data_IF_998577129836
#
_entry.id   IF_998577129836
#
_cell.length_a   1.000
_cell.length_b   1.000
_cell.length_c   1.000
_cell.angle_alpha   90.00
_cell.angle_beta   90.00
_cell.angle_gamma   90.00
#
_symmetry.space_group_name_H-M   'P 1'
#
loop_
_entity.id
_entity.type
_entity.pdbx_description
1 polymer ?
#
# COMPACT_ATOMS: atom_id res chain seq x y z
N UNK A 1 -0.01 12.08 -6.57
CA UNK A 1 0.89 10.81 -7.31
C UNK A 1 0.92 9.52 -6.72
N UNK A 2 1.97 9.61 -5.82
CA UNK A 2 2.84 8.62 -5.19
C UNK A 2 1.53 8.11 -3.88
N UNK A 3 0.87 8.73 -3.38
CA UNK A 3 -0.35 8.21 -2.54
C UNK A 3 -1.31 8.00 -3.75
N UNK A 4 -1.81 8.41 -4.40
CA UNK A 4 -2.82 8.00 -5.01
C UNK A 4 -2.65 6.24 -5.62
N UNK A 5 -1.34 6.67 -6.17
CA UNK A 5 -0.95 4.85 -6.39
C UNK A 5 -0.86 3.91 -5.57
N UNK A 6 -0.51 4.47 -4.09
CA UNK A 6 -0.67 3.66 -3.37
C UNK A 6 -2.11 3.23 -2.60
N UNK A 7 -2.68 4.50 -2.50
CA UNK A 7 -4.95 3.64 -1.94
C UNK A 7 -5.00 3.01 -3.00
N UNK A 8 -4.59 3.06 -4.79
CA UNK A 8 -5.52 2.07 -5.32
C UNK A 8 -4.29 0.27 -5.25
N UNK A 9 -3.11 0.49 -5.03
CA UNK A 9 -2.72 -0.61 -5.16
C UNK A 9 -2.94 -1.64 -3.87
N UNK A 10 -3.80 -0.72 -2.90
CA UNK A 10 -3.74 -1.39 -1.31
C UNK A 10 -5.81 -1.26 -1.24
N UNK A 11 -6.16 -1.29 -2.54
CA UNK A 11 -7.49 -1.09 -2.33
C UNK A 11 -8.19 -2.54 -2.30
N UNK A 12 -9.03 -2.72 -1.15
CA UNK A 12 -9.83 -4.36 -0.84
C UNK A 12 -10.33 -5.07 -2.08
N UNK A 13 -10.85 -4.35 -3.09
CA UNK A 13 -11.57 -4.30 -4.44
C UNK A 13 -10.45 -5.01 -5.55
N UNK A 14 -9.93 -6.00 -5.88
CA UNK A 14 -9.38 -6.45 -6.77
C UNK A 14 -9.28 -6.16 -8.02
N UNK A 15 -11.14 -5.25 -8.85
CA UNK A 15 -11.21 -4.73 -9.77
C UNK A 15 -10.31 -3.01 -10.01
N UNK A 16 -10.29 -2.20 -8.49
CA UNK A 16 -9.92 -1.83 -8.18
C UNK A 16 -8.47 -0.81 -8.08
N UNK A 17 -7.81 -2.48 -8.34
CA UNK A 17 -6.37 -2.59 -8.58
C UNK A 17 -5.66 -2.57 -9.80
N UNK A 18 -4.81 -1.95 -9.94
CA UNK A 18 -4.12 -1.38 -11.26
C UNK A 18 -3.41 -3.18 -11.12
N UNK A 19 -3.52 -3.84 -12.38
CA UNK A 19 -2.60 -5.03 -13.02
C UNK A 19 -1.28 -4.17 -12.77
N UNK A 20 -0.70 -5.43 -13.09
CA UNK A 20 1.03 -5.63 -12.58
C UNK A 20 1.74 -4.08 -14.08
N UNK A 21 1.05 -4.96 -15.00
CA UNK A 21 1.33 -3.73 -16.31
C UNK A 21 0.87 -2.79 -16.33
N UNK A 22 -0.27 -1.87 -15.72
CA UNK A 22 -0.69 -0.90 -15.51
C UNK A 22 0.60 -0.25 -14.43
N UNK A 23 0.82 -0.80 -13.39
CA UNK A 23 1.80 -0.18 -12.45
C UNK A 23 2.84 -0.18 -13.31
N UNK A 24 3.79 -1.30 -13.50
CA UNK A 24 4.64 -0.93 -14.05
C UNK A 24 5.39 0.05 -15.15
N UNK A 25 3.89 0.24 -16.26
CA UNK A 25 3.80 1.67 -16.70
C UNK A 25 3.56 3.42 -16.03
N UNK A 26 3.35 2.67 -14.99
CA UNK A 26 3.13 4.46 -14.09
C UNK A 26 4.30 4.91 -13.90
N UNK A 27 5.21 3.53 -13.03
CA UNK A 27 6.47 3.85 -12.55
C UNK A 27 7.65 3.92 -13.48
N UNK A 28 7.41 3.15 -14.38
CA UNK A 28 8.22 3.73 -15.58
C UNK A 28 8.05 4.91 -16.11
N UNK A 29 7.05 5.88 -16.15
CA UNK A 29 6.81 7.14 -16.44
C UNK A 29 7.14 8.17 -15.62
N UNK A 30 7.06 7.79 -14.56
CA UNK A 30 7.50 8.06 -13.17
C UNK A 30 9.21 8.45 -13.13
N UNK A 31 9.80 7.05 -13.41
CA UNK A 31 11.25 7.56 -13.62
C UNK A 31 12.13 8.28 -14.59
N UNK A 32 11.43 8.38 -16.18
CA UNK A 32 11.59 9.41 -16.87
C UNK A 32 11.30 10.70 -16.02
N UNK A 33 10.48 10.76 -16.08
CA UNK A 33 10.05 12.14 -15.24
C UNK A 33 10.93 12.34 -13.99
N UNK A 34 11.90 11.47 -12.96
CA UNK A 34 12.67 11.72 -11.74
C UNK A 34 14.13 12.04 -12.84
N UNK A 35 14.64 11.42 -13.80
CA UNK A 35 15.61 11.83 -14.28
C UNK A 35 15.95 13.52 -14.82
N UNK A 36 14.40 14.57 -15.08
CA UNK A 36 14.18 15.48 -15.10
C UNK A 36 14.72 16.07 -14.12
N UNK A 37 14.59 15.76 -12.68
CA UNK A 37 14.84 16.17 -11.54
C UNK A 37 14.06 17.39 -10.77
N UNK A 38 12.92 18.05 -11.87
CA UNK A 38 11.78 18.99 -11.55
C UNK A 38 10.77 18.54 -11.68
N UNK A 39 10.32 16.99 -12.17
CA UNK A 39 9.09 16.56 -12.12
C UNK A 39 8.51 16.30 -10.75
N UNK A 40 6.95 16.41 -10.73
CA UNK A 40 6.36 16.49 -9.68
C UNK A 40 6.31 15.21 -8.84
N UNK A 41 6.82 14.08 -9.52
CA UNK A 41 7.00 12.76 -8.57
C UNK A 41 8.87 12.61 -8.06
N UNK A 42 9.49 14.06 -8.44
CA UNK A 42 10.88 14.45 -7.44
C UNK A 42 10.27 14.96 -6.77
N UNK A 43 9.71 16.13 -6.54
CA UNK A 43 9.53 16.93 -5.55
C UNK A 43 9.00 15.60 -4.41
N UNK A 44 7.73 15.01 -4.74
CA UNK A 44 7.55 14.20 -3.92
C UNK A 44 8.31 13.24 -3.37
N UNK A 45 9.46 12.76 -3.42
CA UNK A 45 10.35 11.78 -3.57
C UNK A 45 11.49 12.44 -1.89
N UNK A 46 11.25 13.79 -2.74
CA UNK A 46 12.91 14.90 -1.54
C UNK A 46 11.61 15.12 -0.61
N UNK A 47 10.34 15.34 -0.34
CA UNK A 47 9.56 15.76 0.85
C UNK A 47 9.22 14.73 1.40
N UNK A 48 9.15 13.74 0.96
CA UNK A 48 8.99 12.41 2.12
C UNK A 48 10.85 12.00 2.57
N UNK A 49 11.69 12.20 1.86
CA UNK A 49 12.92 11.92 2.47
C UNK A 49 13.13 12.91 3.51
N UNK A 50 13.08 14.60 3.47
CA UNK A 50 13.27 15.28 4.68
C UNK A 50 12.20 14.89 5.76
N UNK A 51 11.09 14.68 5.96
CA UNK A 51 10.22 13.61 6.68
C UNK A 51 10.67 12.50 7.16
N UNK A 52 11.47 11.84 6.62
CA UNK A 52 12.02 10.27 6.79
C UNK A 52 13.09 11.29 8.00
N UNK A 53 13.82 11.52 7.51
CA UNK A 53 15.37 11.97 8.23
C UNK A 53 14.82 13.02 9.51
N UNK A 54 13.75 13.48 9.41
CA UNK A 54 13.09 14.25 10.53
C UNK A 54 13.15 13.53 11.47
N UNK A 55 12.30 12.59 11.00
CA UNK A 55 11.27 11.33 12.17
C UNK A 55 12.28 10.21 12.39
N UNK A 56 13.58 9.91 12.24
CA UNK A 56 14.73 9.19 12.15
C UNK A 56 15.74 9.61 12.89
N UNK A 57 15.87 10.90 12.93
CA UNK A 57 16.91 11.44 13.38
C UNK A 57 16.70 11.94 15.20
N UNK A 58 15.32 11.92 15.34
CA UNK A 58 14.76 12.33 16.42
C UNK A 58 14.60 10.88 17.20
N UNK A 59 14.58 9.83 16.49
CA UNK A 59 14.10 8.32 16.76
C UNK A 59 15.64 7.84 18.06
N UNK A 60 15.73 8.19 19.53
CA UNK A 60 16.77 7.73 20.12
C UNK A 60 17.23 6.44 19.99
N UNK A 61 18.76 6.22 20.05
CA UNK A 61 19.37 4.45 19.38
C UNK A 61 18.99 3.85 20.58
N UNK A 62 18.27 4.15 21.67
CA UNK A 62 17.41 3.26 22.78
C UNK A 62 16.22 2.59 21.93
N UNK A 63 15.91 2.92 20.99
CA UNK A 63 14.81 1.80 20.09
C UNK A 63 15.64 1.03 19.22
N UNK A 64 16.78 1.30 19.10
CA UNK A 64 17.55 -0.04 17.96
C UNK A 64 17.74 -1.36 18.58
N UNK A 65 17.41 -1.59 19.65
CA UNK A 65 17.61 -2.89 20.63
C UNK A 65 16.91 -3.43 21.03
N UNK A 66 15.74 -3.28 21.33
CA UNK A 66 14.56 -3.74 21.62
C UNK A 66 14.29 -5.04 21.45
N UNK A 67 14.76 -6.17 21.64
CA UNK A 67 15.16 -7.26 21.58
C UNK A 67 13.63 -8.18 21.55
N UNK A 68 13.03 -8.23 20.23
CA UNK A 68 11.85 -9.30 20.11
C UNK A 68 11.41 -9.94 21.34
N UNK A 69 10.34 -9.67 22.17
CA UNK A 69 10.40 -10.63 23.26
C UNK A 69 8.84 -11.42 22.45
N UNK A 70 9.28 -12.58 21.87
CA UNK A 70 8.67 -13.78 21.26
C UNK A 70 7.48 -14.21 22.27
N UNK A 71 6.55 -14.50 22.65
CA UNK A 71 5.46 -15.22 23.21
C UNK A 71 6.04 -16.24 23.41
N UNK A 72 6.35 -17.39 24.60
CA UNK A 72 6.87 -18.77 24.72
C UNK A 72 5.93 -19.75 24.18
N UNK A 73 4.77 -19.65 23.86
CA UNK A 73 3.96 -20.11 22.51
C UNK A 73 4.20 -19.64 21.38
N UNK A 74 4.59 -18.34 20.90
CA UNK A 74 4.80 -18.39 19.37
C UNK A 74 5.45 -19.45 18.64
N UNK A 75 4.68 -20.04 17.20
CA UNK A 75 5.40 -20.85 16.62
C UNK A 75 5.49 -20.10 14.95
N UNK A 76 6.68 -19.61 14.63
CA UNK A 76 6.85 -18.67 13.66
C UNK A 76 7.48 -19.84 12.72
N UNK A 77 6.76 -21.16 12.51
CA UNK A 77 7.07 -22.20 10.84
C UNK A 77 6.38 -21.66 10.00
N UNK A 78 6.35 -21.65 8.77
CA UNK A 78 5.95 -21.62 7.56
C UNK A 78 4.78 -23.09 7.72
N UNK A 79 3.26 -22.52 7.53
CA UNK A 79 2.45 -23.26 6.94
C UNK A 79 1.47 -23.03 6.14
N UNK A 80 0.96 -23.84 5.61
CA UNK A 80 -0.35 -23.82 4.05
C UNK A 80 -1.26 -22.99 4.79
N UNK A 81 -1.55 -21.92 3.92
CA UNK A 81 -2.57 -20.71 4.29
C UNK A 81 -4.00 -21.26 3.41
N UNK A 82 -5.01 -21.72 4.50
CA UNK A 82 -6.45 -21.52 3.67
C UNK A 82 -7.10 -20.65 3.44
N UNK A 83 -7.47 -20.71 2.25
CA UNK A 83 -8.24 -19.31 1.63
C UNK A 83 -9.61 -19.58 1.58
N UNK A 84 -10.51 -21.14 1.89
CA UNK A 84 -11.67 -21.08 1.56
C UNK A 84 -12.82 -20.34 2.72
N UNK A 85 -12.04 -20.39 3.79
CA UNK A 85 -12.68 -19.65 4.92
C UNK A 85 -12.37 -18.26 5.34
N UNK A 86 -11.80 -17.50 4.49
CA UNK A 86 -10.92 -16.11 4.93
C UNK A 86 -12.55 -14.99 5.04
N UNK A 87 -12.48 -13.89 5.28
CA UNK A 87 -13.08 -12.45 5.24
C UNK A 87 -12.74 -12.05 4.37
N UNK A 88 -14.16 -11.73 4.06
CA UNK A 88 -13.62 -10.08 2.45
C UNK A 88 -12.65 -9.33 2.78
N UNK A 89 -11.83 -9.45 1.98
CA UNK A 89 -11.24 -8.21 2.39
C UNK A 89 -11.79 -6.68 2.61
N UNK A 90 -11.46 -5.85 3.72
CA UNK A 90 -12.15 -4.48 3.72
C UNK A 90 -11.02 -3.34 3.98
N UNK A 91 -11.33 -2.83 3.68
CA UNK A 91 -10.48 -1.56 3.49
C UNK A 91 -10.20 -0.77 4.99
N UNK A 92 -8.99 -0.98 5.43
CA UNK A 92 -8.70 0.01 7.33
C UNK A 92 -9.26 1.62 7.25
N UNK A 93 -10.14 1.76 7.54
CA UNK A 93 -10.55 3.07 7.82
C UNK A 93 -8.93 3.89 8.08
N UNK A 94 -8.24 3.31 8.80
CA UNK A 94 -6.45 3.90 9.16
C UNK A 94 -6.23 4.30 8.04
N UNK A 95 -6.03 4.17 7.16
CA UNK A 95 -5.25 4.21 5.74
C UNK A 95 -5.23 6.22 5.58
N UNK A 96 -6.93 6.86 6.01
CA UNK A 96 -6.60 8.22 6.20
C UNK A 96 -5.54 8.45 6.67
N UNK A 97 -5.55 7.95 7.89
CA UNK A 97 -4.67 8.57 8.96
C UNK A 97 -3.20 8.45 8.17
N UNK A 98 -2.73 7.35 8.09
CA UNK A 98 -1.62 7.28 8.07
C UNK A 98 -0.88 8.09 6.59
N UNK A 99 -1.97 8.50 5.64
CA UNK A 99 -1.60 9.17 4.33
C UNK A 99 -2.14 10.79 4.44
N UNK A 100 -2.85 10.86 5.39
CA UNK A 100 -2.89 12.78 5.98
C UNK A 100 -2.88 12.97 7.04
N UNK A 101 -2.29 12.60 8.29
CA UNK A 101 -1.44 13.13 9.31
C UNK A 101 -0.37 14.04 9.16
N UNK A 102 0.16 14.38 7.80
CA UNK A 102 0.96 15.58 7.43
C UNK A 102 -0.56 16.64 7.67
N UNK A 103 -0.95 17.23 8.57
CA UNK A 103 -2.24 18.22 8.86
C UNK A 103 -2.20 18.99 7.45
N UNK A 104 -3.46 18.37 6.73
CA UNK A 104 -4.82 19.10 6.27
C UNK A 104 -6.03 18.68 6.25
N UNK A 105 -6.46 19.63 6.94
CA UNK A 105 -8.00 19.93 7.69
C UNK A 105 -9.19 20.03 6.32
N UNK A 106 -9.54 19.53 5.54
CA UNK A 106 -11.06 19.39 4.59
C UNK A 106 -12.00 18.36 4.74
N UNK A 107 -12.98 18.93 4.48
CA UNK A 107 -14.34 17.72 5.24
C UNK A 107 -14.33 17.21 3.71
N UNK A 108 -15.22 16.15 4.65
CA UNK A 108 -15.85 14.40 4.20
C UNK A 108 -16.56 14.76 3.76
N UNK A 109 -17.48 14.32 2.56
CA UNK A 109 -19.10 14.09 1.98
C UNK A 109 -18.57 12.87 0.92
N UNK A 110 -19.18 11.83 1.72
CA UNK A 110 -19.35 10.25 0.98
C UNK A 110 -21.02 10.18 0.82
N UNK A 111 -21.52 10.42 -0.21
CA UNK A 111 -22.56 9.47 -0.95
C UNK A 111 -22.19 7.68 -1.17
N UNK A 112 -22.43 7.00 -0.28
CA UNK A 112 -23.07 5.58 -0.99
C UNK A 112 -24.08 5.07 -1.60
N UNK A 113 -23.47 4.73 -3.21
CA UNK A 113 -24.56 3.82 -3.63
C UNK A 113 -23.74 2.86 -4.33
N UNK A 114 -24.70 1.57 -3.69
CA UNK A 114 -23.88 -0.28 -3.92
C UNK A 114 -24.83 -0.45 -5.59
N UNK A 115 -24.20 -1.14 -6.22
CA UNK A 115 -24.76 -2.21 -7.07
C UNK A 115 -23.52 -3.60 -6.92
N UNK A 116 -23.92 -4.84 -6.55
CA UNK A 116 -24.07 -6.19 -7.30
C UNK A 116 -23.02 -6.48 -7.89
N UNK A 117 -21.87 -7.03 -7.29
CA UNK A 117 -21.25 -7.84 -8.11
C UNK A 117 -21.54 -9.66 -8.67
N UNK A 118 -21.08 -9.48 -9.94
CA UNK A 118 -21.54 -10.55 -10.54
C UNK A 118 -19.54 -11.15 -11.16
N UNK A 119 -19.59 -12.60 -10.31
CA UNK A 119 -18.25 -13.08 -10.72
C UNK A 119 -17.81 -13.11 -11.97
N UNK A 120 -16.42 -13.53 -11.90
CA UNK A 120 -16.03 -14.49 -12.96
C UNK A 120 -13.97 -14.58 -12.98
N UNK A 121 -13.66 -15.34 -12.13
CA UNK A 121 -12.39 -15.80 -12.11
C UNK A 121 -12.07 -17.10 -13.02
N UNK A 122 -11.76 -17.23 -14.17
CA UNK A 122 -11.06 -18.25 -14.74
C UNK A 122 -9.73 -18.13 -15.25
N UNK A 123 -8.91 -18.57 -14.18
CA UNK A 123 -6.95 -18.55 -14.49
C UNK A 123 -7.16 -20.27 -15.27
N UNK A 124 -6.91 -20.36 -16.31
CA UNK A 124 -6.79 -21.57 -17.12
C UNK A 124 -5.67 -22.10 -16.86
N UNK A 125 -5.08 -22.87 -16.01
CA UNK A 125 -3.89 -23.50 -16.04
C UNK A 125 -3.48 -24.61 -17.03
N UNK A 126 -2.28 -23.38 -18.17
CA UNK A 126 -1.97 -24.67 -19.00
C UNK A 126 -0.61 -25.75 -18.23
N UNK A 127 -0.45 -26.61 -18.22
CA UNK A 127 0.47 -27.21 -17.63
C UNK A 127 1.19 -27.54 -19.24
N UNK A 128 2.33 -27.36 -19.43
CA UNK A 128 3.14 -28.34 -20.70
C UNK A 128 4.12 -28.64 -19.89
N UNK A 129 4.51 -29.93 -20.23
CA UNK A 129 5.52 -30.50 -20.08
C UNK A 129 6.71 -30.73 -20.81
#
# INVERSE_FOLDING_TARGET
LLADLIIKCWDAEIKNRPITKELYQTLNGWFDGFISQNGEIYLQIEECDKISKEKFENRSNEDKSKSFKTHPQAIYTSRLLNFKNLPKPVDSLDLSSFLFSSDTSYTAQSTSANPKLNEICQDDEHNIE
#
